data_IF_500214759991
#
_entry.id   IF_500214759991
#
_cell.length_a   1.000
_cell.length_b   1.000
_cell.length_c   1.000
_cell.angle_alpha   90.00
_cell.angle_beta   90.00
_cell.angle_gamma   90.00
#
_symmetry.space_group_name_H-M   'P 1'
#
loop_
_entity.id
_entity.type
_entity.pdbx_description
1 polymer ?
#
# COMPACT_ATOMS: atom_id res chain seq x y z
N UNK A 1 -12.48 -1.81 -3.06
CA UNK A 1 -12.10 -2.41 -4.30
C UNK A 1 -10.81 -3.06 -4.69
N UNK A 2 -10.96 -4.08 -5.45
CA UNK A 2 -9.22 -4.29 -5.55
C UNK A 2 -9.12 -5.00 -6.83
N UNK A 3 -7.87 -4.36 -7.74
CA UNK A 3 -7.06 -4.71 -9.11
C UNK A 3 -6.16 -5.52 -9.02
N UNK A 4 -5.97 -6.06 -10.11
CA UNK A 4 -4.05 -6.25 -10.91
C UNK A 4 -3.98 -5.67 -11.39
N UNK A 5 -2.15 -5.46 -11.44
CA UNK A 5 -1.80 -4.80 -12.04
C UNK A 5 -0.33 -5.43 -12.94
N UNK A 6 -0.41 -5.20 -14.12
CA UNK A 6 0.82 -5.95 -14.66
C UNK A 6 2.20 -5.99 -13.80
N UNK A 7 3.04 -7.09 -13.79
CA UNK A 7 4.25 -7.16 -12.83
C UNK A 7 5.42 -5.62 -13.35
N UNK A 8 5.20 -5.51 -14.08
CA UNK A 8 6.16 -3.91 -14.27
C UNK A 8 6.04 -2.84 -14.03
N UNK A 9 5.03 -2.60 -13.19
CA UNK A 9 4.51 -1.43 -12.01
C UNK A 9 5.20 -1.72 -10.76
N UNK A 10 6.54 -1.27 -10.42
CA UNK A 10 7.39 -1.78 -8.92
C UNK A 10 7.43 -0.79 -8.37
N UNK A 11 7.24 0.91 -8.86
CA UNK A 11 7.20 1.73 -8.26
C UNK A 11 6.31 2.75 -8.07
N UNK A 12 5.84 3.06 -6.67
CA UNK A 12 4.38 4.16 -6.44
C UNK A 12 4.92 5.25 -6.28
N UNK A 13 4.23 6.61 -6.23
CA UNK A 13 4.10 7.72 -5.96
C UNK A 13 2.87 8.05 -5.16
N UNK A 14 2.81 8.43 -4.73
CA UNK A 14 1.49 9.19 -4.01
C UNK A 14 1.48 10.81 -3.20
N UNK A 15 0.04 11.36 -3.23
CA UNK A 15 0.21 12.23 -2.50
C UNK A 15 -1.07 12.24 -1.38
N UNK A 16 -0.70 12.57 0.03
CA UNK A 16 -1.36 11.71 1.17
C UNK A 16 -0.59 11.65 2.49
N UNK A 17 -0.60 10.78 3.40
CA UNK A 17 -0.15 10.97 4.63
C UNK A 17 0.96 9.64 4.54
N UNK A 18 2.28 9.84 4.90
CA UNK A 18 3.63 8.81 4.44
C UNK A 18 4.44 10.12 5.49
N UNK A 19 5.88 8.88 5.17
CA UNK A 19 5.99 8.03 4.17
C UNK A 19 5.53 6.67 4.94
N UNK A 20 5.57 6.25 5.77
CA UNK A 20 5.13 4.89 6.25
C UNK A 20 3.61 4.85 6.38
N UNK A 21 3.13 3.25 6.81
CA UNK A 21 1.96 2.91 6.65
C UNK A 21 1.11 3.82 7.79
N UNK A 22 -0.08 4.09 7.27
CA UNK A 22 -0.91 4.71 8.61
C UNK A 22 -2.43 3.98 8.47
N UNK A 23 -3.53 4.37 9.56
CA UNK A 23 -4.32 3.65 9.15
C UNK A 23 -5.55 4.59 10.48
N UNK A 24 -7.17 4.24 10.17
CA UNK A 24 -7.60 5.05 10.80
C UNK A 24 -7.25 5.75 12.32
N UNK A 25 -7.02 4.86 13.09
CA UNK A 25 -7.07 4.95 14.54
C UNK A 25 -5.67 5.54 14.80
N UNK A 26 -4.43 5.30 14.08
CA UNK A 26 -3.08 5.73 13.66
C UNK A 26 -2.86 6.42 12.59
N UNK A 27 -2.57 7.39 12.73
CA UNK A 27 -1.98 8.41 11.41
C UNK A 27 -1.24 9.43 11.73
N UNK A 28 -1.41 9.91 12.76
CA UNK A 28 -1.26 11.52 13.56
C UNK A 28 0.83 11.78 13.38
N UNK A 29 1.22 10.16 13.34
CA UNK A 29 2.45 10.66 12.90
C UNK A 29 3.42 10.58 11.67
N UNK A 30 1.65 10.33 10.18
CA UNK A 30 2.18 10.55 9.00
C UNK A 30 1.71 11.97 8.24
N UNK A 31 2.58 12.53 8.08
CA UNK A 31 2.25 13.77 7.47
C UNK A 31 2.40 13.89 5.99
N UNK A 32 1.60 15.05 5.68
CA UNK A 32 0.86 14.65 4.41
C UNK A 32 1.80 15.66 3.65
N UNK A 33 2.20 15.01 2.58
CA UNK A 33 3.00 15.22 1.41
C UNK A 33 3.33 14.46 0.28
N UNK A 34 3.77 14.66 -0.61
CA UNK A 34 4.38 13.86 -1.65
C UNK A 34 5.81 12.86 -1.49
N UNK A 35 5.41 11.48 -1.70
CA UNK A 35 5.74 10.55 -1.10
C UNK A 35 5.98 9.57 -2.85
N UNK A 36 7.11 9.04 -2.75
CA UNK A 36 7.36 7.72 -3.71
C UNK A 36 8.63 6.77 -3.03
N UNK A 37 8.30 5.49 -3.90
CA UNK A 37 9.38 4.54 -3.44
C UNK A 37 8.62 3.50 -4.04
N UNK A 38 9.92 2.58 -3.73
CA UNK A 38 9.01 0.76 -4.47
C UNK A 38 7.80 0.55 -3.57
N UNK A 39 7.07 -0.47 -4.40
CA UNK A 39 5.97 -0.85 -4.15
C UNK A 39 6.53 -1.92 -2.88
N UNK A 40 7.56 -2.70 -3.15
CA UNK A 40 8.53 -3.68 -1.71
C UNK A 40 8.16 -3.08 -0.43
N UNK A 41 8.94 -1.84 -1.12
CA UNK A 41 9.33 -0.56 0.25
C UNK A 41 8.23 -0.25 1.29
N UNK A 42 7.07 -0.60 0.40
CA UNK A 42 5.62 0.32 1.31
C UNK A 42 5.19 -1.29 1.95
N UNK A 43 5.69 -2.14 1.90
CA UNK A 43 5.45 -3.60 2.83
C UNK A 43 6.34 -3.67 3.93
N UNK A 44 5.60 -4.16 5.49
CA UNK A 44 6.32 -3.93 6.38
C UNK A 44 6.21 -5.36 6.72
N UNK A 45 7.47 -5.94 6.84
CA UNK A 45 7.50 -7.06 7.52
C UNK A 45 7.80 -7.59 8.69
N UNK A 46 6.24 -7.86 9.33
CA UNK A 46 6.02 -8.40 10.17
C UNK A 46 6.45 -10.26 10.71
N UNK A 47 7.09 -10.07 12.02
CA UNK A 47 6.74 -11.60 11.77
C UNK A 47 6.18 -12.53 11.84
N UNK A 48 5.00 -12.18 11.59
CA UNK A 48 3.99 -12.89 11.12
C UNK A 48 3.26 -11.96 10.23
N UNK A 49 3.07 -12.65 8.69
CA UNK A 49 1.87 -11.99 7.91
C UNK A 49 0.72 -11.64 7.87
N UNK A 50 0.53 -10.58 8.05
CA UNK A 50 -0.59 -9.70 8.03
C UNK A 50 -0.58 -8.59 7.27
N UNK A 51 -2.17 -7.48 7.58
CA UNK A 51 -2.34 -6.18 6.42
C UNK A 51 -0.83 -4.87 7.25
N UNK A 52 -0.80 -4.29 6.24
CA UNK A 52 0.47 -3.40 6.02
C UNK A 52 0.91 -2.87 4.80
N UNK A 53 1.02 -1.93 4.98
CA UNK A 53 1.73 -0.30 3.34
C UNK A 53 0.05 0.24 3.99
N UNK A 54 -0.84 0.08 4.20
CA UNK A 54 -2.03 0.92 4.17
C UNK A 54 -1.81 2.71 4.29
N UNK A 55 -2.63 3.37 3.49
CA UNK A 55 -1.85 5.09 3.36
C UNK A 55 -3.31 5.66 3.58
N UNK A 56 -3.57 6.19 3.70
CA UNK A 56 -4.60 6.90 4.56
C UNK A 56 -4.86 8.43 4.01
N UNK A 57 -6.16 8.83 3.53
CA UNK A 57 -6.43 10.98 3.33
C UNK A 57 -5.83 10.97 2.18
N UNK A 58 -5.36 9.75 0.88
CA UNK A 58 -4.47 9.95 -0.12
C UNK A 58 -5.67 10.71 -1.21
N UNK A 59 -4.87 11.81 -1.66
CA UNK A 59 -5.49 12.35 -2.56
C UNK A 59 -5.43 11.71 -4.31
N UNK A 60 -4.13 11.41 -4.52
CA UNK A 60 -4.03 10.56 -5.42
C UNK A 60 -2.46 9.33 -5.47
N UNK A 61 -3.08 8.59 -6.19
CA UNK A 61 -1.27 7.36 -6.16
C UNK A 61 -1.60 6.86 -7.64
N UNK A 62 -0.11 6.69 -8.11
CA UNK A 62 -0.03 6.10 -9.69
C UNK A 62 1.69 5.66 -9.42
N UNK A 63 1.48 4.71 -10.47
CA UNK A 63 2.12 3.68 -10.73
C UNK A 63 3.67 4.13 -11.87
N UNK A 64 3.19 5.42 -12.10
CA UNK A 64 3.75 5.71 -13.57
C UNK A 64 4.11 7.36 -13.61
N UNK A 65 5.56 7.75 -13.37
CA UNK A 65 5.41 9.14 -13.16
C UNK A 65 4.82 10.33 -14.27
N UNK A 66 4.02 9.53 -15.34
CA UNK A 66 3.43 9.73 -16.84
C UNK A 66 1.79 10.61 -16.42
N UNK A 67 0.83 9.78 -15.42
CA UNK A 67 -0.67 10.26 -15.53
C UNK A 67 -1.14 9.49 -14.15
N UNK A 68 -0.63 10.72 -13.12
CA UNK A 68 -1.86 10.56 -12.16
C UNK A 68 -3.17 10.34 -11.96
N UNK A 69 -4.18 10.06 -11.41
CA UNK A 69 -5.30 10.75 -11.37
C UNK A 69 -5.31 11.90 -10.73
N UNK A 70 -5.62 13.12 -11.14
CA UNK A 70 -5.62 14.14 -10.77
C UNK A 70 -7.05 14.25 -10.32
N UNK A 71 -7.38 13.51 -8.92
CA UNK A 71 -8.58 14.42 -8.17
C UNK A 71 -8.55 15.84 -7.69
N UNK A 72 -8.81 16.84 -8.54
CA UNK A 72 -8.87 18.38 -7.53
C UNK A 72 -10.46 17.88 -7.00
N UNK A 73 -11.19 17.00 -7.01
CA UNK A 73 -12.23 16.84 -6.22
C UNK A 73 -13.28 15.64 -6.03
N UNK A 74 -11.89 14.46 -6.01
CA UNK A 74 -12.67 13.39 -5.68
C UNK A 74 -12.51 13.16 -3.93
N UNK A 75 -13.37 12.58 -3.28
CA UNK A 75 -13.45 12.24 -2.02
C UNK A 75 -11.81 11.45 -1.43
N UNK A 76 -10.90 11.86 -0.38
CA UNK A 76 -10.21 11.44 0.04
C UNK A 76 -10.12 9.83 0.21
N UNK A 77 -9.18 8.89 -0.04
CA UNK A 77 -9.25 7.20 -0.02
C UNK A 77 -8.17 6.96 0.88
N UNK A 78 -8.53 5.69 1.50
CA UNK A 78 -7.72 4.63 1.23
C UNK A 78 -7.01 3.49 0.66
N UNK A 79 -5.40 3.52 0.41
CA UNK A 79 -5.58 2.46 0.11
C UNK A 79 -3.88 1.72 0.48
N UNK A 80 -3.52 0.49 -0.02
CA UNK A 80 -2.23 -0.44 -0.31
C UNK A 80 -2.09 -1.02 -1.21
N UNK A 81 -0.81 -1.25 -1.64
CA UNK A 81 -0.21 -1.57 -3.08
C UNK A 81 0.68 -2.81 -2.42
N UNK A 82 0.33 -3.99 -2.98
CA UNK A 82 1.18 -5.60 -2.53
C UNK A 82 1.68 -5.96 -4.11
N UNK A 83 2.82 -6.21 -4.07
CA UNK A 83 3.53 -7.46 -5.16
C UNK A 83 2.71 -8.78 -5.07
N UNK A 84 2.63 -9.48 -3.92
CA UNK A 84 1.57 -10.45 -3.95
C UNK A 84 0.26 -10.53 -3.96
N UNK A 85 -0.58 -11.78 -4.04
CA UNK A 85 -2.24 -11.90 -3.70
C UNK A 85 -2.33 -11.24 -2.10
N UNK A 86 -3.52 -10.35 -2.12
CA UNK A 86 -3.70 -10.51 -0.30
C UNK A 86 -4.05 -11.62 0.30
N UNK A 87 -4.51 -12.80 -0.72
CA UNK A 87 -4.25 -14.41 -0.17
C UNK A 87 -3.24 -14.25 0.93
N UNK A 88 -2.36 -14.07 0.29
CA UNK A 88 -1.16 -14.79 1.26
C UNK A 88 -0.63 -13.91 2.61
N UNK A 89 -1.65 -13.21 3.02
CA UNK A 89 -1.79 -12.21 4.54
C UNK A 89 -2.85 -13.00 5.54
N UNK A 90 -4.19 -14.00 4.11
CA UNK A 90 -4.74 -14.58 5.12
C UNK A 90 -4.22 -15.83 6.04
N UNK A 91 -4.50 -15.74 7.46
CA UNK A 91 -4.23 -16.64 8.28
C UNK A 91 -4.97 -18.14 8.28
N UNK A 92 -3.84 -18.92 8.28
CA UNK A 92 -4.50 -20.42 8.08
C UNK A 92 -3.75 -20.93 9.17
N UNK A 93 -5.06 -21.56 9.95
CA UNK A 93 -4.73 -22.49 11.57
C UNK A 93 -3.59 -23.50 11.29
N UNK A 94 -2.78 -23.68 12.02
CA UNK A 94 -1.64 -24.82 11.73
C UNK A 94 -0.22 -24.68 10.35
N UNK A 95 -0.41 -23.09 9.41
CA UNK A 95 0.57 -22.97 8.93
C UNK A 95 1.28 -21.87 9.46
N UNK A 96 2.75 -21.79 9.45
CA UNK A 96 3.50 -20.86 10.23
C UNK A 96 3.62 -19.58 9.20
N UNK A 97 2.73 -18.92 8.74
CA UNK A 97 2.44 -18.13 7.54
C UNK A 97 3.49 -18.38 6.76
N UNK A 98 4.35 -19.10 6.20
CA UNK A 98 5.88 -18.91 5.76
C UNK A 98 5.83 -20.21 4.27
N UNK A 99 3.64 -20.53 4.11
CA UNK A 99 3.26 -21.74 2.82
C UNK A 99 3.75 -21.56 1.60
N UNK A 100 4.07 -19.60 1.43
CA UNK A 100 3.78 -19.35 -0.06
C UNK A 100 4.82 -18.22 -0.41
N UNK A 101 5.84 -18.30 -0.35
CA UNK A 101 6.85 -17.80 -0.91
C UNK A 101 8.08 -18.72 -1.81
N UNK A 102 7.60 -18.91 -3.12
CA UNK A 102 8.36 -19.07 -4.30
C UNK A 102 7.50 -18.34 -5.32
#
# INVERSE_FOLDING_TARGET
>A
MKFSLPKDYNDLTWYGRGPHESYWDRKTSAAIGYYSGSVWGQTFKYVRPQETGNKTDVFWMTFQMAKGINGDWLPLFDGSVHQYPYSDLDYYPGSDGMEKSI
#
